data_IF_368249946814
#
_entry.id   IF_368249946814
#
_cell.length_a   1.000
_cell.length_b   1.000
_cell.length_c   1.000
_cell.angle_alpha   90.00
_cell.angle_beta   90.00
_cell.angle_gamma   90.00
#
_symmetry.space_group_name_H-M   'P 1'
#
loop_
_entity.id
_entity.type
_entity.pdbx_description
1 polymer ?
#
# COMPACT_ATOMS: atom_id res chain seq x y z
N UNK A 1 -6.29 -24.80 -3.23
CA UNK A 1 -5.02 -24.93 -2.13
C UNK A 1 -5.03 -23.73 -1.87
N UNK A 2 -5.04 -23.04 -1.01
CA UNK A 2 -4.84 -21.49 -0.65
C UNK A 2 -3.24 -21.32 -0.22
N UNK A 3 -3.14 -20.00 -0.91
CA UNK A 3 -1.88 -19.40 -0.81
C UNK A 3 -1.86 -18.18 0.16
N UNK A 4 -0.72 -18.10 0.72
CA UNK A 4 -0.66 -16.64 1.67
C UNK A 4 0.89 -16.03 1.57
N UNK A 5 0.75 -14.81 1.60
CA UNK A 5 1.65 -13.84 1.38
C UNK A 5 1.88 -13.23 2.46
N UNK A 6 3.58 -12.95 2.80
CA UNK A 6 3.97 -11.92 3.91
C UNK A 6 4.35 -10.25 3.60
N UNK A 7 5.14 -10.14 4.05
CA UNK A 7 6.02 -8.63 3.62
C UNK A 7 7.44 -8.64 2.70
N UNK A 8 7.46 -10.13 3.28
CA UNK A 8 9.03 -10.38 1.77
C UNK A 8 8.23 -10.84 0.44
N UNK A 9 7.27 -11.01 0.27
CA UNK A 9 6.60 -11.09 -0.89
C UNK A 9 6.66 -12.46 -1.51
N UNK A 10 7.05 -13.70 -0.77
CA UNK A 10 7.11 -14.97 -0.81
C UNK A 10 6.00 -15.44 -0.32
N UNK A 11 4.89 -16.53 -1.35
CA UNK A 11 3.94 -17.26 -0.98
C UNK A 11 4.64 -18.33 -0.22
N UNK A 12 3.55 -18.83 0.39
CA UNK A 12 3.46 -20.19 1.79
C UNK A 12 1.92 -20.74 1.27
N UNK A 13 1.50 -22.29 1.17
CA UNK A 13 0.13 -22.76 1.43
C UNK A 13 0.05 -22.34 2.86
N UNK A 14 -1.12 -22.27 2.94
CA UNK A 14 -2.09 -22.43 4.33
C UNK A 14 -1.34 -23.03 5.58
N UNK A 15 -1.43 -24.73 5.23
CA UNK A 15 -0.53 -25.71 6.07
C UNK A 15 1.04 -25.26 6.10
N UNK A 16 1.93 -24.77 5.40
CA UNK A 16 2.80 -24.36 5.57
C UNK A 16 3.05 -23.07 6.67
N UNK A 17 2.40 -22.07 6.50
CA UNK A 17 2.21 -21.21 7.66
C UNK A 17 1.71 -21.73 8.87
N UNK A 18 1.14 -22.64 9.14
CA UNK A 18 0.80 -23.42 10.49
C UNK A 18 1.87 -24.11 10.82
N UNK A 19 2.66 -25.00 10.26
CA UNK A 19 3.67 -26.01 10.42
C UNK A 19 4.50 -24.79 10.86
N UNK A 20 4.96 -24.07 10.34
CA UNK A 20 6.49 -23.51 9.97
C UNK A 20 6.64 -22.30 11.24
N UNK A 21 5.07 -21.91 11.50
CA UNK A 21 5.02 -20.53 12.14
C UNK A 21 4.28 -20.88 13.49
N UNK A 22 4.50 -22.39 13.65
CA UNK A 22 3.42 -22.87 14.88
C UNK A 22 3.70 -21.93 16.76
N UNK A 23 5.11 -21.64 16.29
CA UNK A 23 5.44 -20.44 17.57
C UNK A 23 4.59 -19.04 17.73
N UNK A 24 4.16 -18.64 16.30
CA UNK A 24 3.72 -17.50 15.81
C UNK A 24 4.77 -16.74 15.27
N UNK A 25 6.30 -16.78 15.59
CA UNK A 25 7.28 -16.40 14.96
C UNK A 25 8.04 -17.46 14.24
N UNK A 26 8.66 -17.13 12.63
CA UNK A 26 9.54 -18.17 12.27
C UNK A 26 10.53 -17.28 10.92
N UNK A 27 11.20 -17.79 10.32
CA UNK A 27 12.18 -17.39 9.12
C UNK A 27 11.53 -17.68 7.70
N UNK A 28 11.30 -17.02 6.67
CA UNK A 28 11.12 -17.23 5.05
C UNK A 28 12.25 -18.03 4.68
N UNK A 29 11.37 -19.44 3.99
CA UNK A 29 12.02 -20.27 4.15
C UNK A 29 12.84 -19.82 2.11
N UNK A 30 12.46 -19.22 1.99
CA UNK A 30 13.05 -18.44 0.48
C UNK A 30 14.22 -17.40 0.99
N UNK A 31 13.92 -16.45 1.79
CA UNK A 31 14.95 -15.31 1.70
C UNK A 31 15.49 -15.34 3.17
N UNK A 32 14.86 -15.97 4.03
CA UNK A 32 15.03 -16.51 5.56
C UNK A 32 15.27 -14.51 6.42
N UNK A 33 14.27 -14.38 5.65
CA UNK A 33 13.34 -12.97 6.54
C UNK A 33 12.73 -13.64 7.72
N UNK A 34 12.53 -12.56 9.16
CA UNK A 34 11.98 -12.89 10.16
C UNK A 34 10.34 -12.28 9.85
N UNK A 35 9.42 -13.20 10.11
CA UNK A 35 7.71 -13.05 9.82
C UNK A 35 7.18 -13.45 11.51
N UNK A 36 5.71 -12.48 11.52
CA UNK A 36 5.18 -13.30 12.27
C UNK A 36 3.58 -13.74 11.71
N UNK A 37 3.10 -15.02 12.41
CA UNK A 37 2.41 -15.75 11.86
C UNK A 37 1.20 -14.68 11.54
N UNK A 38 0.64 -13.86 12.20
CA UNK A 38 -0.37 -12.82 12.40
C UNK A 38 0.04 -12.04 11.23
N UNK A 39 1.09 -11.91 10.53
CA UNK A 39 1.60 -11.17 9.21
C UNK A 39 1.13 -12.03 7.61
N UNK A 40 0.66 -12.76 7.62
CA UNK A 40 -0.07 -13.36 6.72
C UNK A 40 -1.28 -13.55 6.50
N UNK A 41 -1.48 -13.05 5.32
CA UNK A 41 -2.81 -12.80 4.47
C UNK A 41 -2.61 -13.37 3.29
N UNK A 42 -3.92 -14.02 2.68
CA UNK A 42 -4.37 -14.78 1.68
C UNK A 42 -4.21 -13.64 0.18
N UNK A 43 -3.21 -14.62 -0.85
CA UNK A 43 -2.88 -13.98 -1.82
C UNK A 43 -3.95 -13.32 -2.96
N UNK A 44 -4.22 -12.50 -3.67
CA UNK A 44 -5.10 -12.00 -4.03
C UNK A 44 -4.44 -12.17 -5.71
N UNK A 45 -3.62 -11.76 -5.76
CA UNK A 45 -2.52 -11.67 -6.87
C UNK A 45 -1.78 -12.94 -7.22
N UNK A 46 -1.91 -13.51 -8.58
CA UNK A 46 -1.40 -14.89 -8.86
C UNK A 46 0.57 -14.28 -8.87
N UNK A 47 0.75 -12.96 -9.06
CA UNK A 47 2.12 -12.85 -9.06
C UNK A 47 2.28 -12.13 -7.69
N UNK A 48 3.45 -12.57 -7.17
CA UNK A 48 4.11 -12.31 -5.69
C UNK A 48 4.55 -11.01 -5.72
N UNK A 49 4.92 -10.81 -7.22
CA UNK A 49 5.86 -9.17 -7.32
C UNK A 49 4.63 -8.37 -7.28
N UNK A 50 3.83 -8.18 -7.95
CA UNK A 50 2.67 -7.69 -7.81
C UNK A 50 1.69 -7.21 -6.81
N UNK A 51 1.76 -8.46 -5.67
CA UNK A 51 1.20 -8.18 -4.55
C UNK A 51 2.25 -7.88 -3.33
N UNK A 52 3.81 -7.67 -3.75
CA UNK A 52 4.45 -6.90 -3.05
C UNK A 52 4.38 -5.54 -2.98
N UNK A 53 4.16 -5.37 -4.62
CA UNK A 53 4.86 -3.76 -4.91
C UNK A 53 3.17 -2.95 -4.53
N UNK A 54 1.78 -3.61 -4.38
CA UNK A 54 0.48 -2.98 -4.23
C UNK A 54 0.78 -3.01 -2.33
N UNK A 55 1.27 -3.82 -1.46
CA UNK A 55 1.76 -3.90 -0.65
C UNK A 55 2.27 -2.57 -0.20
N UNK A 56 2.97 -2.14 -0.68
CA UNK A 56 4.48 -1.27 -0.89
C UNK A 56 3.58 0.24 -1.23
N UNK A 57 2.93 -0.05 -2.45
CA UNK A 57 2.43 1.29 -3.15
C UNK A 57 1.35 1.91 -1.99
N UNK A 58 0.37 0.94 -1.41
CA UNK A 58 -0.47 1.09 -0.58
C UNK A 58 -0.01 1.78 0.98
N UNK A 59 1.33 1.62 1.45
CA UNK A 59 1.50 1.90 2.78
C UNK A 59 2.47 3.21 2.59
N UNK A 60 3.05 3.38 1.50
CA UNK A 60 3.64 4.78 0.79
C UNK A 60 2.57 5.87 0.59
N UNK A 61 1.17 5.18 -0.25
CA UNK A 61 0.26 6.86 -0.57
C UNK A 61 -0.53 6.66 0.67
N UNK A 62 -0.48 6.28 1.73
CA UNK A 62 -0.88 6.30 3.06
C UNK A 62 -0.56 7.80 3.90
N UNK A 63 1.02 7.92 3.23
CA UNK A 63 2.06 8.79 3.86
C UNK A 63 1.69 9.87 3.49
N UNK A 64 2.13 9.40 1.88
CA UNK A 64 2.35 10.71 0.59
C UNK A 64 0.64 11.01 -0.22
N UNK A 65 0.50 11.57 0.86
CA UNK A 65 -1.59 11.89 0.41
C UNK A 65 -1.70 12.82 0.03
N UNK A 66 -0.51 13.99 -0.31
CA UNK A 66 -1.16 15.44 -0.67
C UNK A 66 -1.99 15.14 -2.19
N UNK A 67 -2.50 16.07 -2.88
CA UNK A 67 -3.38 15.62 -4.18
C UNK A 67 -2.93 17.26 -5.07
N UNK A 68 -3.51 17.26 -5.90
CA UNK A 68 -2.89 18.20 -6.76
C UNK A 68 -3.03 19.38 -6.86
N UNK A 69 -4.24 20.27 -6.23
CA UNK A 69 -5.00 20.86 -5.55
C UNK A 69 -4.30 21.50 -4.15
N UNK A 70 -3.23 21.36 -3.54
CA UNK A 70 -1.94 21.37 -2.57
C UNK A 70 -0.97 21.92 -3.40
N UNK A 71 -0.77 21.93 -4.51
CA UNK A 71 0.21 22.84 -5.70
C UNK A 71 0.05 23.51 -6.06
N UNK A 72 1.09 23.96 -6.59
CA UNK A 72 1.12 25.07 -7.23
C UNK A 72 0.53 25.64 -9.31
N UNK A 73 1.29 24.54 -9.48
CA UNK A 73 1.52 23.79 -10.91
C UNK A 73 0.84 22.29 -10.86
N UNK A 74 0.78 22.29 -12.52
CA UNK A 74 0.64 20.38 -12.31
C UNK A 74 1.82 20.03 -12.71
N UNK A 75 2.78 20.75 -12.78
CA UNK A 75 4.59 20.14 -13.38
C UNK A 75 4.88 20.01 -11.90
N UNK A 76 4.51 20.43 -10.85
CA UNK A 76 5.10 20.33 -9.45
C UNK A 76 4.62 18.78 -8.70
N UNK A 77 3.45 19.08 -9.54
CA UNK A 77 2.82 18.28 -8.72
C UNK A 77 2.91 16.67 -9.40
N UNK A 78 2.85 16.93 -10.49
CA UNK A 78 3.67 15.43 -11.51
C UNK A 78 4.90 14.73 -10.68
N UNK A 79 6.00 16.13 -10.87
CA UNK A 79 7.53 15.55 -10.39
C UNK A 79 7.24 15.02 -8.95
N UNK A 80 6.08 15.27 -7.42
CA UNK A 80 6.14 14.71 -6.25
C UNK A 80 5.28 13.54 -7.17
N UNK A 81 4.64 12.89 -7.89
CA UNK A 81 3.93 11.81 -8.05
C UNK A 81 5.51 10.61 -8.42
N UNK A 82 6.43 11.15 -9.50
CA UNK A 82 7.25 10.68 -10.34
C UNK A 82 8.21 10.59 -8.52
N UNK A 83 8.33 11.22 -7.95
CA UNK A 83 9.23 11.35 -6.61
C UNK A 83 9.09 9.59 -5.69
N UNK A 84 7.27 10.33 -5.56
CA UNK A 84 6.49 8.60 -4.91
C UNK A 84 7.19 7.61 -5.78
N UNK A 85 6.66 7.95 -6.58
CA UNK A 85 6.72 6.22 -7.73
C UNK A 85 8.12 5.02 -7.84
N UNK A 86 9.36 6.47 -7.57
CA UNK A 86 10.79 6.59 -7.63
C UNK A 86 10.90 5.39 -6.30
N UNK A 87 10.51 6.41 -4.90
CA UNK A 87 10.25 4.99 -3.85
C UNK A 87 9.82 3.77 -3.65
N UNK A 88 8.47 3.65 -4.13
CA UNK A 88 8.03 2.32 -4.48
C UNK A 88 8.59 1.25 -5.56
N UNK A 89 9.05 1.90 -6.41
CA UNK A 89 10.91 1.11 -7.04
C UNK A 89 11.76 0.47 -6.27
N UNK A 90 12.08 1.57 -5.87
CA UNK A 90 13.63 1.12 -5.22
C UNK A 90 13.51 0.22 -4.04
N UNK A 91 12.10 0.28 -3.14
CA UNK A 91 11.20 -0.40 -2.21
C UNK A 91 11.36 -1.99 -2.67
N UNK A 92 10.53 -1.95 -4.08
CA UNK A 92 10.11 -3.42 -4.47
C UNK A 92 10.95 -3.83 -5.32
N UNK A 93 12.10 -3.13 -5.89
CA UNK A 93 13.42 -3.74 -6.24
C UNK A 93 14.17 -3.73 -5.26
N UNK A 94 14.39 -3.72 -4.01
CA UNK A 94 15.56 -3.40 -3.17
C UNK A 94 16.63 -2.48 -3.66
N UNK A 95 16.50 -1.42 -4.21
CA UNK A 95 17.24 -0.76 -4.63
C UNK A 95 17.90 0.77 -3.64
N UNK A 96 19.18 0.89 -3.29
CA UNK A 96 19.28 1.77 -2.17
C UNK A 96 17.73 1.74 -0.91
N UNK A 97 17.85 0.64 -0.69
CA UNK A 97 16.59 0.89 0.25
C UNK A 97 16.46 1.65 1.46
N UNK A 98 17.74 1.60 2.17
CA UNK A 98 18.06 2.35 3.57
C UNK A 98 18.38 4.32 3.17
N UNK A 99 18.58 4.36 2.04
CA UNK A 99 18.36 6.26 1.77
C UNK A 99 16.85 6.37 1.50
N UNK A 100 16.06 5.15 0.89
CA UNK A 100 14.42 5.62 0.15
C UNK A 100 14.36 5.79 1.79
N UNK A 101 14.43 4.80 2.78
CA UNK A 101 13.54 4.60 3.81
C UNK A 101 14.17 6.10 4.70
N UNK A 102 15.01 6.35 4.40
CA UNK A 102 15.07 7.92 5.38
C UNK A 102 14.82 9.14 4.68
N UNK A 103 14.71 9.05 3.39
CA UNK A 103 13.83 9.86 2.54
C UNK A 103 12.19 9.57 3.15
N UNK A 104 11.55 8.80 3.52
CA UNK A 104 10.16 8.34 3.34
C UNK A 104 10.38 9.16 5.11
N UNK A 105 11.08 8.30 5.75
CA UNK A 105 10.89 9.25 7.34
C UNK A 105 10.99 10.65 7.64
N UNK A 106 12.43 11.51 7.10
CA UNK A 106 12.84 12.64 6.58
C UNK A 106 11.14 13.47 6.23
N UNK A 107 10.53 12.77 4.95
CA UNK A 107 9.26 13.69 4.88
C UNK A 107 8.47 13.35 5.68
N UNK A 108 8.00 12.00 6.24
CA UNK A 108 7.19 12.04 7.16
C UNK A 108 6.91 12.77 8.51
N UNK A 109 8.61 13.19 9.29
CA UNK A 109 8.41 13.73 10.08
C UNK A 109 7.92 15.43 9.76
N UNK A 110 8.53 15.92 8.66
CA UNK A 110 8.33 17.67 7.94
C UNK A 110 7.25 17.34 8.01
N UNK A 111 6.16 16.92 7.13
CA UNK A 111 4.89 16.46 6.63
C UNK A 111 3.63 15.91 7.63
N UNK A 112 4.16 15.82 8.97
CA UNK A 112 3.32 14.61 9.95
C UNK A 112 1.90 16.08 10.02
N UNK A 113 1.67 17.24 10.18
CA UNK A 113 0.43 18.24 10.22
C UNK A 113 -0.55 18.21 9.23
N UNK A 114 0.27 18.06 7.87
CA UNK A 114 -0.27 17.82 6.67
C UNK A 114 -1.03 16.86 6.53
N UNK A 115 -0.10 15.67 6.26
CA UNK A 115 -0.53 14.13 6.36
C UNK A 115 -1.89 14.06 7.29
N UNK A 116 -2.32 14.18 8.58
CA UNK A 116 -2.91 13.91 9.67
C UNK A 116 -3.73 15.03 8.89
N UNK A 117 -3.67 15.98 8.31
CA UNK A 117 -4.98 17.00 7.91
C UNK A 117 -6.00 16.06 6.60
N UNK A 118 -4.50 15.19 5.47
CA UNK A 118 -5.55 14.98 4.28
C UNK A 118 -6.19 13.18 5.01
N UNK A 119 -5.81 12.74 6.02
CA UNK A 119 -6.07 11.12 5.97
C UNK A 119 -7.67 11.03 6.32
N UNK A 120 -8.34 12.43 6.09
CA UNK A 120 -9.83 12.25 6.61
C UNK A 120 -10.42 12.76 5.10
N UNK A 121 -9.60 13.45 4.29
CA UNK A 121 -10.29 14.19 3.58
C UNK A 121 -9.98 13.13 2.21
N UNK A 122 -11.32 13.41 1.07
CA UNK A 122 -11.69 12.86 -0.05
C UNK A 122 -11.22 13.68 -1.05
N UNK A 123 -10.53 13.13 -2.08
CA UNK A 123 -10.57 14.17 -3.51
C UNK A 123 -11.79 14.58 -3.76
N UNK A 124 -12.21 15.70 -4.70
CA UNK A 124 -13.28 15.58 -5.28
C UNK A 124 -13.80 14.45 -6.43
N UNK A 125 -12.92 13.93 -6.60
CA UNK A 125 -13.04 12.81 -7.21
C UNK A 125 -13.86 11.93 -6.57
N UNK A 126 -13.03 11.37 -5.67
CA UNK A 126 -13.91 10.19 -4.90
C UNK A 126 -15.14 10.39 -4.48
N UNK A 127 -15.58 12.29 -4.02
CA UNK A 127 -16.65 12.51 -3.75
C UNK A 127 -17.84 12.37 -4.63
N UNK A 128 -17.46 12.73 -6.07
CA UNK A 128 -17.97 12.71 -7.11
C UNK A 128 -18.48 11.09 -7.19
N UNK A 129 -17.88 10.39 -7.03
CA UNK A 129 -18.06 8.59 -7.40
C UNK A 129 -18.86 8.59 -5.98
N UNK A 130 -18.41 8.62 -5.09
CA UNK A 130 -19.76 8.27 -3.88
C UNK A 130 -21.13 8.91 -4.37
N UNK A 131 -20.77 10.03 -4.99
CA UNK A 131 -22.55 10.86 -5.06
C UNK A 131 -23.23 9.75 -6.22
N UNK A 132 -22.21 9.37 -7.35
CA UNK A 132 -22.90 9.03 -8.54
C UNK A 132 -23.29 7.50 -8.04
N UNK A 133 -22.73 6.90 -7.37
CA UNK A 133 -22.87 5.50 -6.35
C UNK A 133 -24.45 5.55 -5.77
N UNK A 134 -24.70 6.45 -4.64
CA UNK A 134 -25.62 6.80 -4.38
C UNK A 134 -26.74 6.77 -5.01
N UNK A 135 -26.76 7.66 -6.23
CA UNK A 135 -28.01 8.11 -7.08
C UNK A 135 -28.35 6.74 -7.93
N UNK A 136 -27.03 6.17 -8.15
CA UNK A 136 -27.74 4.79 -8.83
C UNK A 136 -28.28 3.53 -8.13
N UNK A 137 -28.00 3.51 -6.41
CA UNK A 137 -28.74 2.95 -5.43
C UNK A 137 -29.93 3.06 -5.86
N UNK A 138 -30.19 4.67 -5.42
CA UNK A 138 -31.75 5.10 -5.39
C UNK A 138 -32.23 5.20 -6.47
N UNK A 139 -31.97 4.62 -7.40
CA UNK A 139 -32.71 4.81 -8.91
C UNK A 139 -32.82 3.07 -8.63
N UNK A 140 -32.01 2.07 -8.90
CA UNK A 140 -32.44 0.81 -8.59
C UNK A 140 -33.34 0.24 -7.44
N UNK A 141 -33.48 0.98 -6.40
CA UNK A 141 -34.69 0.75 -5.64
C UNK A 141 -36.27 1.31 -5.98
N UNK A 142 -35.82 2.45 -6.77
CA UNK A 142 -37.46 2.99 -7.05
C UNK A 142 -37.91 2.36 -8.55
N UNK A 143 -37.33 1.40 -9.27
CA UNK A 143 -37.47 0.65 -10.23
C UNK A 143 -37.89 -0.75 -9.69
N UNK A 144 -38.26 -0.92 -8.64
CA UNK A 144 -38.81 -2.00 -7.96
C UNK A 144 -39.91 -1.91 -7.29
#
# INVERSE_FOLDING_TARGET
MKLMVSKCGHSLCENCVENKFSKGVGYCPTCNTELKKSGFRYQIFEDPFVELETDIRKRILKDFNRKEQDFDSLDVYNDYLEMVETYIFNLTNKIDVEETEQKIVEYKETNKEVINKNRGKLSNDEIFIEHLIDITICMKLNDK
#
